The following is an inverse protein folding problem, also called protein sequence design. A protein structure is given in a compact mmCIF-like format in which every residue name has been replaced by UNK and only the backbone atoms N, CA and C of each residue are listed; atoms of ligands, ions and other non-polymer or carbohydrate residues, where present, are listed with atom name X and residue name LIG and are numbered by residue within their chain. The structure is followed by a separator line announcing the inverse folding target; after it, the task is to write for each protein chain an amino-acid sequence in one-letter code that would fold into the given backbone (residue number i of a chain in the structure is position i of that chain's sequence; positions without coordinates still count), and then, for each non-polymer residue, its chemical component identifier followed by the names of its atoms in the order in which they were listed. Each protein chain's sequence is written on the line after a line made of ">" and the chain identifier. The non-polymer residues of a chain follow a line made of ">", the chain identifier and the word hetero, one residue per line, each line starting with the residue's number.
data_IF_428986010852
#
_entry.id   IF_428986010852
#
_cell.length_a   1.000
_cell.length_b   1.000
_cell.length_c   1.000
_cell.angle_alpha   90.00
_cell.angle_beta   90.00
_cell.angle_gamma   90.00
#
_symmetry.space_group_name_H-M   'P 1'
#
loop_
_entity.id
_entity.type
_entity.pdbx_description
1 polymer ?
#
# COMPACT_ATOMS: atom_id res chain seq x y z
N UNK A 1 -26.55 5.17 -7.25
CA UNK A 1 -25.81 5.28 -8.75
C UNK A 1 -24.38 5.29 -7.51
N UNK A 2 -23.26 3.96 -7.36
CA UNK A 2 -22.69 4.12 -6.71
C UNK A 2 -21.03 4.53 -7.54
N UNK A 3 -20.69 6.23 -7.64
CA UNK A 3 -19.72 6.22 -8.61
C UNK A 3 -18.42 5.37 -8.43
N UNK A 4 -17.77 5.22 -9.49
CA UNK A 4 -16.50 3.66 -9.23
C UNK A 4 -15.56 4.58 -9.16
N UNK A 5 -15.46 4.20 -7.45
CA UNK A 5 -14.17 4.75 -6.83
C UNK A 5 -13.07 3.70 -7.31
N UNK A 6 -12.18 4.56 -7.64
CA UNK A 6 -10.88 3.73 -7.96
C UNK A 6 -10.20 3.08 -6.57
N UNK A 7 -10.09 1.60 -6.99
CA UNK A 7 -9.52 1.08 -5.73
C UNK A 7 -8.47 1.45 -4.82
N UNK A 8 -8.52 1.10 -3.60
CA UNK A 8 -7.04 1.77 -2.79
C UNK A 8 -6.08 0.74 -1.96
N UNK A 9 -5.16 -0.09 -2.27
CA UNK A 9 -4.13 -0.40 -1.59
C UNK A 9 -3.06 0.00 -0.52
N UNK A 10 -3.36 -0.12 0.41
CA UNK A 10 -2.40 0.56 2.12
C UNK A 10 -1.76 -0.14 1.88
N UNK A 11 -0.44 0.55 2.43
CA UNK A 11 0.91 -0.45 2.79
C UNK A 11 1.19 0.27 4.13
N UNK A 12 1.03 -0.98 5.11
CA UNK A 12 1.35 -1.18 5.98
C UNK A 12 3.27 -1.62 6.36
N UNK A 13 3.97 -1.13 7.15
CA UNK A 13 5.23 -1.94 7.86
C UNK A 13 5.54 -0.71 8.33
N UNK A 14 7.05 -1.39 9.01
CA UNK A 14 7.45 -0.75 10.35
C UNK A 14 8.48 0.70 9.64
N UNK A 15 9.01 1.50 10.33
CA UNK A 15 9.79 2.29 9.96
C UNK A 15 11.27 1.84 9.12
N UNK A 16 11.64 2.13 7.79
CA UNK A 16 12.40 1.57 7.07
C UNK A 16 12.51 0.04 6.42
N UNK A 17 11.20 -0.30 6.87
CA UNK A 17 10.69 -1.48 5.95
C UNK A 17 10.86 -1.44 4.24
N UNK A 18 11.08 -0.08 3.57
CA UNK A 18 11.18 0.19 2.08
C UNK A 18 9.35 0.32 1.78
N UNK A 19 8.40 0.57 2.33
CA UNK A 19 7.44 1.34 1.74
C UNK A 19 7.51 2.58 0.61
N UNK A 20 8.20 3.64 0.90
CA UNK A 20 8.17 4.51 -0.04
C UNK A 20 9.32 4.04 -1.52
N UNK A 21 9.65 3.29 -0.78
CA UNK A 21 11.28 2.73 -1.64
C UNK A 21 10.24 1.95 -2.80
N UNK A 22 8.79 0.95 -2.35
CA UNK A 22 8.20 0.31 -3.34
C UNK A 22 7.23 0.92 -3.76
N UNK A 23 6.95 2.35 -3.45
CA UNK A 23 6.04 2.60 -3.78
C UNK A 23 6.79 3.70 -5.14
N UNK A 24 7.55 4.22 -4.79
CA UNK A 24 8.94 4.61 -6.05
C UNK A 24 9.00 3.55 -7.00
N UNK A 25 9.60 1.92 -6.61
CA UNK A 25 9.44 1.34 -7.80
C UNK A 25 8.70 0.90 -8.51
N UNK A 26 7.30 0.90 -8.08
CA UNK A 26 6.17 0.41 -8.41
C UNK A 26 5.74 1.40 -9.69
N UNK A 27 6.18 2.94 -9.55
CA UNK A 27 5.23 3.81 -10.01
C UNK A 27 6.44 4.22 -11.37
N UNK A 28 7.48 4.21 -11.51
CA UNK A 28 8.82 3.99 -12.57
C UNK A 28 8.53 3.37 -13.60
N UNK A 29 7.65 1.83 -12.90
CA UNK A 29 7.10 0.76 -13.82
C UNK A 29 6.16 1.14 -14.44
N UNK A 30 5.29 1.90 -13.85
CA UNK A 30 3.66 2.25 -14.64
C UNK A 30 3.93 3.82 -15.19
N UNK A 31 3.26 4.12 -16.13
CA UNK A 31 3.78 5.29 -17.09
C UNK A 31 2.71 7.09 -16.51
N UNK A 32 2.22 6.82 -15.58
CA UNK A 32 1.57 7.99 -15.27
C UNK A 32 1.72 8.19 -13.56
N UNK A 33 2.21 8.81 -13.34
CA UNK A 33 2.74 9.37 -11.92
C UNK A 33 1.40 11.09 -12.40
N UNK A 34 -0.08 10.61 -11.38
CA UNK A 34 -0.29 11.82 -11.40
C UNK A 34 -0.81 12.41 -10.07
N UNK A 35 -0.01 13.26 -9.77
CA UNK A 35 -0.38 13.84 -8.16
C UNK A 35 -0.30 12.96 -7.16
N UNK A 36 0.91 12.99 -6.53
CA UNK A 36 1.10 12.85 -4.87
C UNK A 36 0.41 14.44 -4.53
N UNK A 37 -1.04 14.11 -3.68
CA UNK A 37 -1.14 15.59 -3.29
C UNK A 37 -1.19 15.26 -1.39
N UNK A 38 0.13 16.55 -1.69
CA UNK A 38 0.47 16.32 0.07
C UNK A 38 -0.07 17.06 1.29
N UNK A 39 -1.39 16.23 2.25
CA UNK A 39 -1.62 16.98 2.40
C UNK A 39 -0.84 16.69 4.21
N UNK A 40 -0.19 17.59 4.61
CA UNK A 40 0.32 17.87 5.91
C UNK A 40 1.45 16.72 6.42
N UNK A 41 2.57 16.68 6.62
CA UNK A 41 4.18 15.64 7.26
C UNK A 41 3.54 14.44 8.01
N UNK A 42 1.78 14.50 8.32
CA UNK A 42 1.26 13.31 9.51
C UNK A 42 0.03 13.24 8.06
N UNK A 43 0.26 13.30 7.41
CA UNK A 43 -1.44 12.71 6.30
C UNK A 43 -0.89 11.76 5.34
N UNK A 44 -1.34 10.43 4.86
CA UNK A 44 -1.46 9.64 3.92
C UNK A 44 -0.62 10.37 2.85
N UNK A 45 0.32 9.73 1.82
CA UNK A 45 0.97 9.71 1.00
C UNK A 45 0.25 8.60 -0.40
N UNK A 46 -0.50 9.18 -1.04
CA UNK A 46 -1.23 8.45 -2.02
C UNK A 46 -0.78 8.59 -3.63
N UNK A 47 -0.32 7.67 -3.99
CA UNK A 47 0.14 7.91 -5.79
C UNK A 47 -0.96 6.93 -6.09
N UNK A 48 -0.69 7.76 -7.60
CA UNK A 48 -1.86 6.58 -8.57
C UNK A 48 -0.76 5.95 -9.72
N UNK A 49 -1.55 4.36 -9.41
CA UNK A 49 -1.04 3.56 -10.21
C UNK A 49 -1.63 3.73 -11.52
N UNK A 50 -1.33 3.41 -12.88
CA UNK A 50 -2.21 3.18 -14.04
C UNK A 50 -1.52 2.00 -15.20
N UNK A 51 -2.07 1.16 -15.35
CA UNK A 51 -2.12 0.00 -15.98
C UNK A 51 -2.08 -0.02 -17.22
N UNK A 52 -2.04 -0.84 -18.43
CA UNK A 52 -2.71 -1.14 -18.95
C UNK A 52 -4.27 -1.38 -19.33
N UNK A 53 -4.99 -0.60 -20.63
CA UNK A 53 -6.46 -0.69 -20.50
C UNK A 53 -7.26 0.45 -19.58
N UNK A 54 -6.26 1.22 -18.99
CA UNK A 54 -6.58 2.23 -18.40
C UNK A 54 -7.32 1.65 -17.19
N UNK A 55 -6.49 1.08 -16.71
CA UNK A 55 -6.76 0.57 -15.22
C UNK A 55 -6.22 1.72 -14.22
N UNK A 56 -6.93 1.67 -12.95
CA UNK A 56 -6.04 2.77 -12.49
C UNK A 56 -6.21 1.57 -11.02
N UNK A 57 -5.48 2.38 -10.27
CA UNK A 57 -5.27 2.26 -8.80
C UNK A 57 -4.87 3.21 -7.96
N UNK A 58 -5.41 3.09 -6.65
CA UNK A 58 -4.48 4.37 -5.54
C UNK A 58 -3.51 3.37 -4.80
N UNK A 59 -2.21 3.89 -4.28
CA UNK A 59 -1.42 2.86 -3.51
C UNK A 59 -1.14 4.19 -2.54
N UNK A 60 -1.45 3.77 -1.43
CA UNK A 60 -1.41 5.00 0.05
C UNK A 60 -0.18 4.63 1.07
N UNK A 61 0.92 5.16 1.31
CA UNK A 61 1.66 4.81 2.06
C UNK A 61 1.34 5.76 3.57
N UNK A 62 1.22 4.97 4.67
CA UNK A 62 1.11 6.04 6.03
C UNK A 62 2.04 6.55 6.43
N UNK A 63 2.54 7.03 6.49
CA UNK A 63 4.33 7.55 7.38
C UNK A 63 3.71 7.62 8.77
N UNK A 64 4.54 7.51 9.37
CA UNK A 64 4.42 7.59 11.31
C UNK A 64 3.67 6.85 11.92
N UNK A 65 3.48 5.76 11.20
CA UNK A 65 2.55 4.85 12.01
C UNK A 65 3.23 3.99 13.13
N UNK A 66 4.39 4.16 13.45
CA UNK A 66 5.38 3.04 14.25
C UNK A 66 6.82 4.04 15.21
N UNK A 67 6.70 5.35 14.85
CA UNK A 67 8.09 6.13 15.62
C UNK A 67 7.77 6.24 16.85
N UNK A 68 6.48 5.92 17.55
CA UNK A 68 6.44 5.46 18.85
C UNK A 68 5.32 4.87 19.69
N UNK A 69 5.27 3.54 19.69
CA UNK A 69 4.16 2.77 20.28
C UNK A 69 3.70 3.25 21.68
N UNK A 70 3.90 4.04 22.34
CA UNK A 70 3.95 5.10 23.81
C UNK A 70 3.28 6.22 23.82
N UNK A 71 3.56 7.22 22.18
CA UNK A 71 2.83 8.44 22.26
C UNK A 71 1.78 8.18 20.97
N UNK A 72 0.96 7.04 21.13
CA UNK A 72 0.11 7.41 20.13
C UNK A 72 -1.67 7.72 20.42
N UNK A 73 -1.29 9.01 20.26
CA UNK A 73 -2.51 10.02 20.37
C UNK A 73 -3.99 9.31 19.89
N UNK A 74 -4.43 9.04 20.57
CA UNK A 74 -6.06 8.08 20.43
C UNK A 74 -6.67 8.86 18.68
N UNK A 75 -6.36 10.01 18.89
CA UNK A 75 -6.83 10.45 17.22
C UNK A 75 -6.33 10.14 16.36
N UNK A 76 -5.22 9.33 16.21
CA UNK A 76 -4.28 9.18 15.38
C UNK A 76 -4.10 7.70 15.39
N UNK A 77 -5.15 6.73 16.01
CA UNK A 77 -5.09 5.55 15.51
C UNK A 77 -6.48 5.51 15.23
N UNK A 78 -7.53 6.28 15.15
CA UNK A 78 -8.56 6.34 14.85
C UNK A 78 -8.57 6.77 13.36
N UNK A 79 -7.71 7.42 12.94
CA UNK A 79 -7.18 7.64 11.67
C UNK A 79 -6.71 6.63 10.85
N UNK A 80 -6.03 5.40 11.58
CA UNK A 80 -5.58 4.66 10.77
C UNK A 80 -6.74 3.15 10.74
N UNK A 81 -7.73 3.18 11.96
CA UNK A 81 -8.30 2.30 11.43
C UNK A 81 -9.38 2.73 10.43
N UNK A 82 -9.68 4.11 9.87
CA UNK A 82 -10.07 5.04 9.19
C UNK A 82 -9.74 4.42 8.01
N UNK A 83 -8.39 4.40 7.51
CA UNK A 83 -7.93 4.09 6.61
C UNK A 83 -7.74 2.83 6.03
N UNK A 84 -7.70 1.88 7.14
CA UNK A 84 -7.32 0.38 6.98
C UNK A 84 -8.96 -0.54 6.61
N UNK A 85 -10.16 0.32 7.06
CA UNK A 85 -11.21 -0.36 7.26
C UNK A 85 -11.90 0.12 6.05
N UNK A 86 -11.27 1.24 5.20
CA UNK A 86 -11.51 1.99 3.93
C UNK A 86 -10.68 1.28 2.81
N UNK A 87 -9.37 0.81 3.08
CA UNK A 87 -8.99 -0.31 2.30
C UNK A 87 -9.34 -0.74 1.53
N UNK A 88 -8.88 -1.37 0.05
CA UNK A 88 -9.82 -2.13 -0.64
C UNK A 88 -8.71 -3.45 -0.82
N UNK A 89 -7.72 -3.34 -0.17
CA UNK A 89 -6.67 -4.28 0.17
C UNK A 89 -5.37 -3.73 1.06
N UNK A 90 -4.66 -4.59 1.59
CA UNK A 90 -3.51 -3.85 2.40
C UNK A 90 -2.17 -4.76 2.26
N UNK A 91 -1.61 -4.15 1.83
CA UNK A 91 0.49 -4.58 1.78
C UNK A 91 0.92 -4.68 3.09
N UNK A 92 1.19 -5.56 3.77
CA UNK A 92 2.03 -5.70 5.45
C UNK A 92 3.01 -6.00 4.84
N UNK A 93 4.10 -5.12 4.69
CA UNK A 93 5.63 -5.14 4.30
C UNK A 93 6.22 -5.18 5.14
N UNK A 94 7.55 -6.30 5.31
CA UNK A 94 8.20 -7.01 6.72
C UNK A 94 9.49 -7.17 5.85
N UNK A 95 10.48 -5.99 6.20
CA UNK A 95 12.19 -6.27 6.18
C UNK A 95 12.12 -7.13 6.68
N UNK A 96 12.91 -8.44 5.78
CA UNK A 96 13.26 -9.82 5.77
C UNK A 96 14.20 -9.77 6.96
N UNK A 97 15.23 -9.35 7.14
CA UNK A 97 16.24 -8.64 8.57
C UNK A 97 15.85 -7.93 9.78
N UNK A 98 14.39 -8.02 9.56
CA UNK A 98 14.21 -7.42 11.06
C UNK A 98 14.06 -7.82 12.18
N UNK A 99 14.38 -7.29 12.81
CA UNK A 99 14.94 -7.72 14.74
C UNK A 99 13.66 -7.26 15.55
N UNK A 100 13.23 -6.59 15.43
CA UNK A 100 11.88 -5.50 16.15
C UNK A 100 10.31 -6.38 16.04
N UNK A 101 10.55 -7.34 16.53
CA UNK A 101 8.93 -7.88 16.58
C UNK A 101 8.23 -7.46 17.44
N UNK A 102 8.18 -6.80 18.24
CA UNK A 102 7.20 -6.16 19.37
C UNK A 102 6.69 -4.78 18.07
N UNK A 103 7.64 -4.42 16.89
CA UNK A 103 6.82 -3.48 16.09
C UNK A 103 5.89 -4.40 15.31
N UNK A 104 5.99 -5.31 14.66
CA UNK A 104 5.50 -5.94 13.55
C UNK A 104 4.21 -7.20 14.68
N UNK A 105 4.49 -7.10 15.36
CA UNK A 105 3.12 -7.47 16.58
C UNK A 105 2.24 -6.73 16.59
N UNK A 106 2.62 -5.73 16.71
CA UNK A 106 1.41 -4.00 16.58
C UNK A 106 0.41 -3.92 15.48
N UNK A 107 0.69 -4.44 14.47
CA UNK A 107 0.96 -3.87 13.00
C UNK A 107 -0.34 -5.39 13.01
N UNK A 108 0.31 -6.73 12.75
CA UNK A 108 -0.36 -8.21 13.04
C UNK A 108 -1.73 -8.44 13.94
N UNK A 109 -1.73 -7.28 15.28
CA UNK A 109 -2.99 -7.03 16.05
C UNK A 109 -3.88 -6.35 15.46
N UNK A 110 -3.30 -4.99 14.91
CA UNK A 110 -4.32 -4.38 14.05
C UNK A 110 -5.12 -5.28 13.42
N UNK A 111 -4.32 -6.03 12.16
CA UNK A 111 -4.99 -6.36 11.06
C UNK A 111 -5.69 -7.48 11.53
N UNK A 112 -5.73 -8.47 12.67
CA UNK A 112 -6.45 -9.18 13.78
C UNK A 112 -7.52 -8.84 14.04
N UNK A 113 -7.38 -7.94 15.04
CA UNK A 113 -8.63 -7.54 15.70
C UNK A 113 -9.88 -6.65 14.57
N UNK A 114 -9.38 -6.27 13.81
CA UNK A 114 -10.18 -5.65 12.52
C UNK A 114 -10.98 -6.59 11.65
N UNK A 115 -10.25 -7.95 11.62
CA UNK A 115 -11.21 -8.82 10.77
C UNK A 115 -10.86 -8.58 9.19
N UNK A 116 -9.11 -8.05 9.17
CA UNK A 116 -8.46 -7.60 7.84
C UNK A 116 -7.94 -8.68 7.07
N UNK A 117 -7.71 -10.04 7.66
CA UNK A 117 -6.47 -11.02 6.92
C UNK A 117 -7.03 -11.20 5.41
N UNK A 118 -8.19 -11.11 5.40
CA UNK A 118 -8.91 -11.51 3.76
C UNK A 118 -8.18 -10.15 3.00
N UNK A 119 -8.08 -9.37 2.76
CA UNK A 119 -7.97 -8.34 2.40
C UNK A 119 -6.15 -7.51 2.55
N UNK A 120 -5.36 -8.79 2.99
CA UNK A 120 -4.16 -8.68 3.37
C UNK A 120 -3.22 -9.52 2.61
N UNK A 121 -1.98 -8.76 2.14
CA UNK A 121 -0.97 -10.30 1.78
C UNK A 121 0.09 -9.32 2.00
N UNK A 122 1.03 -10.10 2.92
CA UNK A 122 2.38 -10.14 3.70
C UNK A 122 3.34 -10.41 2.31
N UNK A 123 4.42 -9.17 2.65
CA UNK A 123 5.28 -8.53 1.46
C UNK A 123 6.74 -8.72 2.37
N UNK A 124 7.54 -9.33 2.19
CA UNK A 124 9.02 -9.52 2.75
C UNK A 124 9.81 -9.09 1.72
N UNK A 125 9.97 -7.90 2.11
CA UNK A 125 11.05 -6.84 1.41
C UNK A 125 12.43 -7.23 1.71
N UNK A 126 13.60 -6.78 1.02
CA UNK A 126 14.79 -6.15 0.75
C UNK A 126 15.53 -7.92 1.00
N UNK A 127 14.34 -8.95 0.08
CA UNK A 127 14.98 -10.32 -0.06
C UNK A 127 16.01 -10.77 -1.42
N UNK A 128 16.46 -9.61 -1.59
CA UNK A 128 17.72 -9.98 -2.90
C UNK A 128 18.45 -10.66 -3.06
N UNK A 129 18.89 -11.14 -2.03
CA UNK A 129 20.32 -12.28 -1.21
C UNK A 129 19.48 -13.41 -0.38
N UNK A 130 17.92 -13.42 -0.23
CA UNK A 130 17.39 -14.25 1.01
C UNK A 130 16.91 -15.56 0.97
N UNK A 131 17.04 -16.73 0.90
CA UNK A 131 16.71 -17.57 0.63
C UNK A 131 16.15 -18.03 1.65
N UNK A 132 14.73 -18.66 1.20
CA UNK A 132 13.57 -18.64 1.97
C UNK A 132 13.73 -19.42 3.38
N UNK A 133 14.44 -20.89 3.19
CA UNK A 133 14.66 -21.52 4.10
C UNK A 133 15.55 -20.70 5.47
N UNK A 134 15.91 -19.94 5.01
CA UNK A 134 16.72 -19.08 6.39
C UNK A 134 15.45 -17.79 6.92
N UNK A 135 14.23 -17.92 6.63
CA UNK A 135 13.20 -17.16 7.51
C UNK A 135 13.01 -17.56 8.59
N UNK A 136 13.24 -16.40 9.67
CA UNK A 136 13.38 -16.78 10.77
C UNK A 136 11.86 -17.13 11.48
N UNK A 137 11.50 -18.47 12.00
CA UNK A 137 10.16 -19.08 12.46
C UNK A 137 9.52 -18.09 12.98
N UNK A 138 10.06 -17.27 13.53
CA UNK A 138 8.97 -16.26 14.08
C UNK A 138 8.12 -15.16 13.66
N UNK A 139 8.44 -15.47 11.42
CA UNK A 139 7.92 -14.46 11.39
C UNK A 139 6.64 -15.06 9.92
N UNK A 140 6.69 -16.37 10.27
CA UNK A 140 5.59 -17.52 9.69
C UNK A 140 4.35 -16.65 10.23
N UNK A 141 4.03 -16.45 11.53
CA UNK A 141 3.11 -15.31 12.21
C UNK A 141 2.28 -14.73 11.39
N UNK A 142 3.05 -13.86 10.68
CA UNK A 142 2.49 -12.55 10.16
C UNK A 142 2.30 -12.98 8.55
N UNK A 143 2.50 -14.27 8.01
CA UNK A 143 1.54 -14.22 6.76
C UNK A 143 0.15 -14.52 6.75
N UNK A 144 0.02 -13.35 6.15
CA UNK A 144 -1.56 -13.09 5.40
C UNK A 144 -1.87 -13.93 4.23
N UNK A 145 -2.83 -14.75 3.96
CA UNK A 145 -3.39 -15.17 2.55
C UNK A 145 -2.06 -15.69 1.78
N UNK A 146 -1.21 -14.48 1.43
CA UNK A 146 0.11 -15.20 0.51
C UNK A 146 1.10 -14.13 1.17
N UNK A 147 2.51 -15.13 0.61
CA UNK A 147 3.31 -14.08 0.62
C UNK A 147 3.91 -14.27 -0.65
N UNK A 148 5.47 -12.81 -0.63
CA UNK A 148 5.62 -12.44 -1.53
C UNK A 148 6.98 -12.40 -1.00
N UNK A 149 8.01 -12.44 -1.60
CA UNK A 149 9.38 -12.14 -1.22
C UNK A 149 9.80 -11.13 -2.38
N UNK A 150 10.51 -10.03 -2.39
CA UNK A 150 10.51 -8.70 -3.18
C UNK A 150 11.99 -8.15 -2.66
N UNK A 151 12.75 -7.53 -4.12
CA UNK A 151 13.77 -6.46 -3.36
C UNK A 151 13.46 -5.20 -4.35
N UNK A 152 12.51 -4.25 -3.37
CA UNK A 152 11.74 -2.94 -3.94
C UNK A 152 13.17 -2.25 -4.33
N UNK A 153 14.48 -2.49 -3.63
CA UNK A 153 15.27 -1.63 -4.21
C UNK A 153 15.85 -1.87 -5.53
N UNK A 154 16.31 -3.48 -5.59
CA UNK A 154 16.84 -3.69 -6.59
C UNK A 154 15.66 -4.44 -8.25
N UNK A 155 14.43 -3.86 -7.78
CA UNK A 155 13.26 -4.14 -8.34
C UNK A 155 13.26 -6.32 -8.82
N UNK A 156 13.66 -6.61 -7.85
CA UNK A 156 12.95 -7.76 -8.18
C UNK A 156 11.99 -8.66 -7.67
N UNK A 157 11.41 -9.26 -7.75
CA UNK A 157 9.79 -10.35 -7.57
C UNK A 157 9.13 -9.17 -7.87
N UNK A 158 8.97 -7.80 -8.21
CA UNK A 158 8.11 -7.10 -8.61
C UNK A 158 6.69 -7.22 -9.58
N UNK A 159 7.47 -8.31 -10.61
CA UNK A 159 6.28 -8.96 -11.30
C UNK A 159 5.08 -9.61 -10.82
N UNK A 160 5.49 -10.46 -9.95
CA UNK A 160 3.98 -10.58 -8.65
C UNK A 160 3.09 -9.93 -7.95
N UNK A 161 3.63 -9.07 -7.40
CA UNK A 161 3.28 -8.04 -6.92
C UNK A 161 2.10 -7.17 -8.00
N UNK A 162 2.44 -6.63 -9.18
CA UNK A 162 2.23 -5.84 -10.23
C UNK A 162 0.59 -6.75 -10.35
N UNK A 163 1.33 -8.05 -10.66
CA UNK A 163 -0.06 -8.65 -11.17
C UNK A 163 -1.08 -9.35 -10.19
N UNK A 164 -1.00 -9.11 -8.74
CA UNK A 164 -1.97 -8.93 -8.12
C UNK A 164 -2.57 -7.45 -7.82
N UNK A 165 -1.58 -6.43 -7.83
CA UNK A 165 -2.34 -5.07 -7.97
C UNK A 165 -3.19 -4.71 -9.04
N UNK A 166 -2.85 -5.56 -10.81
CA UNK A 166 -3.46 -5.40 -11.99
C UNK A 166 -4.72 -6.16 -11.49
N UNK A 167 -5.03 -7.00 -10.77
CA UNK A 167 -6.03 -7.69 -10.28
C UNK A 167 -7.21 -6.73 -9.63
N UNK A 168 -6.33 -6.55 -8.57
CA UNK A 168 -7.19 -5.24 -7.71
C UNK A 168 -7.54 -3.73 -8.06
N UNK A 169 -6.86 -3.78 -9.98
CA UNK A 169 -7.33 -2.35 -10.58
C UNK A 169 -8.62 -2.43 -11.14
N UNK A 170 -9.03 -1.24 -11.49
CA UNK A 170 -10.46 -1.03 -12.37
C UNK A 170 -10.23 0.30 -13.62
N UNK A 171 -11.26 -0.16 -14.57
CA UNK A 171 -11.17 0.99 -15.36
C UNK A 171 -11.96 2.01 -14.80
N UNK A 172 -11.39 2.85 -15.22
CA UNK A 172 -11.87 4.48 -14.30
C UNK A 172 -12.94 4.75 -15.47
N UNK A 173 -13.99 4.67 -15.18
CA UNK A 173 -15.44 5.42 -16.13
C UNK A 173 -15.07 6.74 -16.12
N UNK A 174 -14.64 6.81 -17.25
CA UNK A 174 -14.37 8.97 -17.70
C UNK A 174 -15.63 9.13 -17.49
N UNK A 175 -15.37 10.11 -16.30
CA UNK A 175 -16.74 11.64 -16.31
C UNK A 175 -15.88 11.51 -17.57
N UNK A 176 -17.46 12.14 -18.47
CA UNK A 176 -17.02 12.77 -19.85
C UNK A 176 -16.95 14.32 -19.19
N UNK A 177 -15.73 14.98 -19.60
CA UNK A 177 -15.52 16.48 -19.87
C UNK A 177 -16.31 16.66 -20.44
N UNK A 178 -17.63 17.20 -20.01
CA UNK A 178 -18.53 18.18 -20.69
C UNK A 178 -17.60 19.67 -20.74
N UNK A 179 -16.82 19.44 -21.93
CA UNK A 179 -16.13 21.23 -22.24
C UNK A 179 -17.49 21.82 -22.31
N UNK A 180 -18.00 22.66 -21.35
CA UNK A 180 -18.95 23.71 -21.60
C UNK A 180 -18.43 24.81 -22.24
N UNK A 181 -18.89 24.57 -23.36
CA UNK A 181 -18.53 25.77 -24.55
C UNK A 181 -18.95 27.08 -24.15
N UNK A 182 -19.13 27.84 -23.38
CA UNK A 182 -19.30 29.07 -23.30
C UNK A 182 -19.22 29.67 -24.23
N UNK A 183 -20.81 29.63 -25.18
CA UNK A 183 -20.94 30.95 -26.69
C UNK A 183 -20.74 31.73 -25.83
N UNK A 184 -20.32 32.74 -26.23
CA UNK A 184 -20.53 34.13 -26.29
C UNK A 184 -21.33 34.87 -26.60
N UNK A 185 -22.33 35.13 -27.22
CA UNK A 185 -23.19 36.03 -27.92
C UNK A 185 -22.92 37.49 -27.59
N UNK A 186 -22.00 38.60 -28.80
CA UNK A 186 -22.05 39.34 -28.76
C UNK A 186 -23.33 40.21 -29.47
#
# INVERSE_FOLDING_TARGET
>A
MTKNKIPEVLILGLPNAGKSTLVNALSKRKTSIIGSTPNTTRDKVTTTLEFEDEKKLLISDLPGFLEDPDDINIKFQDNILRYVNKANHILFLIDVQSKNYSGLDSIFKLINNNNLQNKTTTVFNKAENFEIENLDKRMYKYIFNTELFISAYHKKGLDVLENILKKLSKKSSNVNDRKSSIVIVG
#
